data_IF_750640844454
#
_entry.id   IF_750640844454
#
_cell.length_a   1.000
_cell.length_b   1.000
_cell.length_c   1.000
_cell.angle_alpha   90.00
_cell.angle_beta   90.00
_cell.angle_gamma   90.00
#
_symmetry.space_group_name_H-M   'P 1'
#
loop_
_entity.id
_entity.type
_entity.pdbx_description
1 polymer ?
#
# COMPACT_ATOMS: atom_id res chain seq x y z
N UNK A 1 14.72 -1.53 2.51
CA UNK A 1 12.77 -1.00 2.77
C UNK A 1 12.08 -1.15 1.76
N UNK A 2 11.29 -1.99 2.26
CA UNK A 2 10.04 -2.16 1.21
C UNK A 2 9.46 -1.24 0.81
N UNK A 3 8.89 -0.81 -0.43
CA UNK A 3 7.74 0.06 -0.31
C UNK A 3 7.00 -0.34 -1.23
N UNK A 4 5.16 -0.38 -1.04
CA UNK A 4 4.12 -1.33 -1.65
C UNK A 4 3.56 0.02 -2.67
N UNK A 5 3.57 -0.19 -3.75
CA UNK A 5 2.30 0.59 -4.39
C UNK A 5 0.91 -0.14 -5.26
N UNK A 6 0.01 0.20 -5.21
CA UNK A 6 -0.79 -0.21 -6.50
C UNK A 6 -1.32 0.71 -7.09
N UNK A 7 -1.25 0.57 -8.71
CA UNK A 7 -1.14 1.33 -9.95
C UNK A 7 -1.58 1.03 -10.96
N UNK A 8 -1.85 1.83 -11.76
CA UNK A 8 -2.53 1.62 -13.45
C UNK A 8 -1.51 2.54 -14.11
N UNK A 9 -1.65 2.09 -15.45
CA UNK A 9 -1.16 2.94 -16.54
C UNK A 9 -0.94 4.18 -16.25
N UNK A 10 -2.01 4.53 -16.04
CA UNK A 10 -2.02 6.21 -15.99
C UNK A 10 -1.58 7.18 -14.75
N UNK A 11 -1.14 6.36 -13.82
CA UNK A 11 -0.22 6.63 -12.66
C UNK A 11 0.95 6.84 -12.28
N UNK A 12 2.10 6.54 -13.70
CA UNK A 12 3.13 6.01 -13.94
C UNK A 12 3.98 7.68 -13.18
N UNK A 13 3.25 8.68 -14.07
CA UNK A 13 4.04 9.97 -13.66
C UNK A 13 3.52 10.20 -12.43
N UNK A 14 2.70 10.22 -11.54
CA UNK A 14 2.66 10.26 -10.17
C UNK A 14 3.49 9.27 -9.25
N UNK A 15 3.63 8.34 -9.59
CA UNK A 15 4.52 7.51 -9.12
C UNK A 15 6.05 7.78 -9.59
N UNK A 16 6.29 7.83 -10.56
CA UNK A 16 8.08 8.99 -10.41
C UNK A 16 7.91 9.91 -9.34
N UNK A 17 6.91 10.78 -9.03
CA UNK A 17 6.97 12.06 -8.15
C UNK A 17 7.08 11.70 -7.15
N UNK A 18 6.26 10.77 -6.77
CA UNK A 18 6.52 10.06 -5.66
C UNK A 18 7.74 9.72 -4.68
N UNK A 19 8.52 8.35 -5.95
CA UNK A 19 9.63 7.98 -5.38
C UNK A 19 10.70 8.80 -5.64
N UNK A 20 10.76 9.79 -6.54
CA UNK A 20 11.97 11.26 -6.58
C UNK A 20 11.35 11.97 -5.09
N UNK A 21 10.00 11.70 -4.35
CA UNK A 21 10.50 12.54 -3.12
C UNK A 21 10.70 11.58 -2.36
N UNK A 22 11.07 10.58 -2.06
CA UNK A 22 11.27 9.13 -1.47
C UNK A 22 13.09 9.56 -1.60
N UNK A 23 13.51 9.51 -2.33
CA UNK A 23 14.78 9.35 -2.80
C UNK A 23 15.66 11.20 -2.02
N UNK A 24 14.85 12.07 -2.12
CA UNK A 24 16.00 12.82 -1.13
C UNK A 24 16.58 12.77 0.20
N UNK A 25 15.15 11.33 0.73
CA UNK A 25 15.96 11.29 1.98
C UNK A 25 16.19 9.85 2.55
N UNK A 26 15.63 8.82 1.91
CA UNK A 26 16.26 7.45 1.73
C UNK A 26 16.43 6.81 0.23
N UNK A 27 17.57 5.91 0.54
CA UNK A 27 17.78 5.14 -0.53
C UNK A 27 18.30 3.48 -0.01
N UNK A 28 18.60 2.46 -1.11
CA UNK A 28 18.48 0.95 -0.92
C UNK A 28 16.48 0.90 -0.44
N UNK A 29 15.86 1.27 -1.65
CA UNK A 29 14.88 0.59 -1.80
C UNK A 29 14.10 -0.49 -2.25
N UNK A 30 13.76 -0.97 -2.10
CA UNK A 30 13.13 -2.52 -3.30
C UNK A 30 11.30 -1.90 -3.13
N UNK A 31 11.16 -1.71 -4.24
CA UNK A 31 9.64 -1.35 -4.52
C UNK A 31 8.99 -2.40 -5.23
N UNK A 32 7.83 -2.50 -4.63
CA UNK A 32 6.63 -3.79 -5.07
C UNK A 32 5.33 -2.92 -5.57
N UNK A 33 5.15 -3.11 -6.88
CA UNK A 33 4.22 -2.55 -7.83
C UNK A 33 3.03 -3.79 -8.32
N UNK A 34 2.10 -3.44 -7.78
CA UNK A 34 1.20 -4.13 -7.91
C UNK A 34 0.27 -3.66 -9.10
N UNK A 35 -0.10 -4.07 -10.34
CA UNK A 35 -1.00 -4.05 -11.24
C UNK A 35 -1.45 -4.82 -12.13
N UNK A 36 -2.35 -4.18 -13.00
CA UNK A 36 -3.49 -4.79 -14.44
C UNK A 36 -2.84 -4.62 -15.18
N UNK A 37 -2.82 -3.36 -15.78
CA UNK A 37 -2.43 -2.81 -16.87
C UNK A 37 -1.21 -2.28 -17.27
N UNK A 38 -0.30 -2.48 -16.45
CA UNK A 38 1.44 -2.48 -17.18
C UNK A 38 2.21 -3.02 -18.10
N UNK A 39 1.95 -2.46 -19.08
CA UNK A 39 3.15 -2.64 -20.39
C UNK A 39 4.61 -3.09 -19.88
N UNK A 40 5.49 -3.44 -21.39
CA UNK A 40 6.84 -3.11 -20.92
C UNK A 40 7.40 -2.25 -20.88
N UNK A 41 6.86 -1.12 -21.76
CA UNK A 41 7.34 0.35 -22.16
C UNK A 41 7.14 0.87 -20.48
N UNK A 42 6.34 0.72 -19.82
CA UNK A 42 5.57 1.22 -18.50
C UNK A 42 6.89 0.88 -17.00
N UNK A 43 7.36 -0.38 -17.35
CA UNK A 43 8.00 -0.51 -16.63
C UNK A 43 9.82 -0.80 -16.43
N UNK A 44 10.23 -0.25 -17.84
CA UNK A 44 11.51 0.17 -18.04
C UNK A 44 11.40 1.59 -18.53
N UNK A 45 10.16 2.38 -18.43
CA UNK A 45 10.58 3.84 -18.34
C UNK A 45 10.59 3.76 -16.88
N UNK A 46 9.86 3.25 -15.36
CA UNK A 46 10.13 3.25 -14.58
C UNK A 46 11.93 2.62 -13.79
N UNK A 47 12.17 2.06 -14.46
CA UNK A 47 13.67 1.51 -13.59
C UNK A 47 14.25 2.33 -14.62
N UNK A 48 14.70 2.45 -15.38
CA UNK A 48 15.16 3.66 -16.49
C UNK A 48 15.34 4.93 -15.64
N UNK A 49 13.98 5.74 -14.98
CA UNK A 49 13.96 6.95 -14.48
C UNK A 49 14.98 6.50 -12.87
N UNK A 50 14.99 5.63 -12.62
CA UNK A 50 15.11 5.08 -11.42
C UNK A 50 16.59 3.98 -11.15
N UNK A 51 17.78 3.74 -11.57
CA UNK A 51 17.91 2.83 -12.03
C UNK A 51 19.26 2.08 -10.77
N UNK A 52 18.90 3.22 -9.84
CA UNK A 52 19.74 2.48 -8.47
C UNK A 52 18.56 1.88 -7.37
N UNK A 53 17.26 2.07 -7.70
CA UNK A 53 16.53 1.12 -7.75
C UNK A 53 15.98 -0.66 -7.88
N UNK A 54 15.53 -1.36 -6.97
CA UNK A 54 15.29 -2.69 -7.49
C UNK A 54 13.61 -2.70 -7.41
N UNK A 55 12.76 -2.82 -8.76
CA UNK A 55 11.48 -2.84 -9.02
C UNK A 55 10.95 -4.44 -8.94
N UNK A 56 10.16 -4.79 -8.37
CA UNK A 56 9.08 -6.25 -8.31
C UNK A 56 7.97 -5.63 -9.01
N UNK A 57 7.32 -6.10 -10.13
CA UNK A 57 6.08 -5.91 -11.02
C UNK A 57 5.73 -6.88 -10.51
N UNK A 58 4.14 -6.89 -9.66
CA UNK A 58 3.29 -7.89 -9.50
C UNK A 58 1.62 -7.81 -10.66
N UNK A 59 1.64 -8.76 -11.41
CA UNK A 59 0.75 -8.69 -12.57
C UNK A 59 -0.38 -8.63 -11.14
N UNK A 60 -1.59 -8.23 -10.89
CA UNK A 60 -2.55 -8.79 -10.10
C UNK A 60 -3.79 -9.40 -10.70
N UNK A 61 -4.26 -10.65 -11.17
CA UNK A 61 -5.33 -11.26 -12.09
C UNK A 61 -7.07 -10.70 -11.62
N UNK A 62 -7.91 -10.12 -12.79
CA UNK A 62 -9.13 -9.17 -12.58
C UNK A 62 -10.21 -10.06 -11.82
N UNK A 63 -10.11 -11.89 -12.20
CA UNK A 63 -11.04 -12.60 -11.71
C UNK A 63 -11.24 -12.67 -10.25
N UNK A 64 -9.81 -12.22 -9.39
CA UNK A 64 -9.81 -12.26 -7.92
C UNK A 64 -10.65 -11.48 -7.19
N UNK A 65 -10.76 -10.33 -8.42
CA UNK A 65 -11.87 -9.44 -7.48
C UNK A 65 -12.87 -8.44 -8.76
N UNK A 66 -13.72 -9.61 -9.46
CA UNK A 66 -14.40 -9.54 -10.24
C UNK A 66 -15.54 -9.00 -9.24
N UNK A 67 -15.88 -9.31 -8.44
CA UNK A 67 -17.16 -9.37 -7.28
C UNK A 67 -16.72 -8.09 -6.50
N UNK A 68 -15.48 -6.92 -6.34
CA UNK A 68 -15.58 -5.93 -5.64
C UNK A 68 -16.05 -4.94 -6.52
N UNK A 69 -17.39 -3.78 -5.79
CA UNK A 69 -17.84 -2.83 -6.26
C UNK A 69 -16.92 -1.94 -6.93
N UNK A 70 -16.85 -1.56 -8.26
CA UNK A 70 -15.91 -0.74 -8.58
C UNK A 70 -16.74 0.79 -9.17
N UNK A 71 -15.81 1.99 -8.93
CA UNK A 71 -16.80 2.94 -9.64
C UNK A 71 -15.37 3.91 -10.12
N UNK A 72 -15.67 5.04 -11.15
CA UNK A 72 -14.65 5.80 -11.98
C UNK A 72 -13.60 6.10 -10.22
N UNK A 73 -14.12 6.30 -9.06
CA UNK A 73 -13.60 7.07 -8.03
C UNK A 73 -12.63 6.30 -7.48
N UNK A 74 -12.93 4.70 -7.36
CA UNK A 74 -12.84 3.70 -7.05
C UNK A 74 -12.53 2.60 -7.77
N UNK A 75 -11.14 2.39 -8.50
CA UNK A 75 -10.90 1.60 -9.62
C UNK A 75 -10.84 0.39 -8.60
N UNK A 76 -10.53 -0.77 -9.41
CA UNK A 76 -10.07 -2.13 -8.79
C UNK A 76 -8.92 -2.10 -7.56
N UNK A 77 -7.72 -1.25 -8.06
CA UNK A 77 -6.54 -1.29 -7.77
C UNK A 77 -6.39 -0.61 -6.46
N UNK A 78 -7.77 -0.24 -5.51
CA UNK A 78 -7.60 0.27 -4.41
C UNK A 78 -7.97 -1.35 -3.64
N UNK A 79 -8.30 -2.00 -4.08
CA UNK A 79 -8.70 -3.13 -3.38
C UNK A 79 -7.20 -4.05 -3.11
N UNK A 80 -6.71 -4.10 -3.77
CA UNK A 80 -5.06 -4.85 -3.69
C UNK A 80 -4.53 -4.86 -2.84
N UNK A 81 -4.06 -3.41 -1.93
CA UNK A 81 -4.18 -3.49 -0.91
C UNK A 81 -4.14 -4.03 0.49
N UNK A 82 -5.13 -4.47 0.13
CA UNK A 82 -6.49 -5.43 1.37
C UNK A 82 -5.51 -6.64 1.15
N UNK A 83 -4.88 -7.18 -0.08
CA UNK A 83 -4.64 -8.68 -0.30
C UNK A 83 -3.05 -8.69 -0.34
N UNK A 84 -2.52 -7.95 0.12
CA UNK A 84 -1.19 -7.94 -0.19
C UNK A 84 -0.21 -8.54 0.56
N UNK A 85 -0.96 -9.52 1.40
CA UNK A 85 0.27 -10.10 2.28
C UNK A 85 -0.39 -12.10 1.11
N UNK A 86 -1.11 -11.80 0.23
CA UNK A 86 -1.23 -12.73 -0.50
C UNK A 86 -0.78 -12.57 -1.47
N UNK A 87 -0.39 -11.74 -2.10
CA UNK A 87 -0.16 -11.43 -3.46
C UNK A 87 1.91 -11.06 -3.18
N UNK A 88 2.17 -10.50 -2.09
CA UNK A 88 3.26 -10.41 -1.65
C UNK A 88 4.44 -11.52 -1.49
N UNK A 89 5.28 -12.00 -1.99
CA UNK A 89 6.56 -12.65 -1.33
C UNK A 89 6.35 -13.47 0.15
N UNK A 90 6.73 -14.63 0.31
CA UNK A 90 6.13 -15.04 1.57
C UNK A 90 7.39 -14.48 2.10
N UNK A 91 8.45 -14.12 2.07
CA UNK A 91 10.05 -13.78 2.46
C UNK A 91 10.04 -12.72 2.89
N UNK A 92 8.64 -11.41 2.71
CA UNK A 92 8.49 -11.04 3.33
C UNK A 92 8.17 -10.41 4.98
N UNK A 93 8.92 -9.87 5.60
CA UNK A 93 8.11 -9.24 6.81
C UNK A 93 6.81 -8.63 7.06
N UNK A 94 7.27 -7.42 6.72
CA UNK A 94 7.00 -6.13 6.61
C UNK A 94 7.03 -5.12 5.35
N UNK A 95 5.62 -4.37 4.95
CA UNK A 95 6.20 -3.56 3.89
C UNK A 95 4.94 -2.43 4.15
N UNK A 96 5.70 -1.33 3.63
CA UNK A 96 5.03 0.46 3.34
C UNK A 96 4.36 0.05 2.39
N UNK A 97 2.99 0.28 2.40
CA UNK A 97 1.89 0.86 1.39
C UNK A 97 2.15 2.68 1.37
N UNK A 98 2.05 2.83 0.14
CA UNK A 98 2.09 4.44 0.07
C UNK A 98 0.98 4.73 -1.42
N UNK A 99 -0.13 5.63 -1.26
CA UNK A 99 -0.54 5.80 -2.22
C UNK A 99 0.64 6.98 -3.06
N UNK A 100 0.20 6.84 -4.31
CA UNK A 100 1.14 7.65 -5.19
C UNK A 100 0.92 8.77 -5.05
N UNK A 101 -0.26 9.69 -4.92
CA UNK A 101 -0.35 11.05 -5.19
C UNK A 101 0.00 11.85 -3.62
N UNK A 102 0.84 11.32 -3.33
CA UNK A 102 1.71 11.40 -1.97
C UNK A 102 3.12 12.14 -2.56
N UNK A 103 3.50 13.08 -1.73
CA UNK A 103 5.34 13.85 -1.71
C UNK A 103 5.66 13.62 0.00
N UNK A 104 6.71 12.86 0.14
CA UNK A 104 7.41 12.68 1.30
C UNK A 104 8.70 13.55 1.45
N UNK A 105 8.67 14.35 2.43
CA UNK A 105 9.37 15.37 3.17
C UNK A 105 10.31 15.39 3.69
N UNK A 106 10.21 13.96 4.42
CA UNK A 106 11.03 13.29 5.24
C UNK A 106 11.40 11.86 5.50
N UNK A 107 12.41 11.30 5.96
CA UNK A 107 12.70 9.95 6.01
C UNK A 107 11.68 9.08 6.30
N UNK A 108 11.40 7.85 5.74
CA UNK A 108 10.40 6.82 5.74
C UNK A 108 10.94 5.98 6.80
N UNK A 109 12.31 5.94 7.39
CA UNK A 109 12.75 4.58 8.18
C UNK A 109 12.36 4.71 9.83
N UNK A 110 12.24 5.83 10.23
CA UNK A 110 11.62 5.56 11.62
C UNK A 110 10.53 4.99 11.39
N UNK A 111 9.01 5.86 10.49
CA UNK A 111 7.78 4.99 10.71
C UNK A 111 7.86 3.27 10.03
N UNK A 112 8.98 3.37 8.85
CA UNK A 112 9.42 1.81 8.32
C UNK A 112 9.46 0.67 9.44
N UNK A 113 10.41 1.27 10.55
CA UNK A 113 11.10 0.46 11.62
C UNK A 113 10.37 0.55 13.00
N UNK A 114 9.14 1.04 12.83
CA UNK A 114 8.45 0.93 13.92
C UNK A 114 7.73 -0.61 14.53
N UNK A 115 7.26 -0.75 15.83
CA UNK A 115 7.45 -2.02 16.06
C UNK A 115 5.81 -2.30 16.26
N UNK A 116 5.22 -3.68 15.65
CA UNK A 116 3.63 -3.59 15.42
C UNK A 116 2.98 -3.59 16.63
N UNK A 117 3.60 -4.43 18.11
CA UNK A 117 3.06 -4.72 18.97
C UNK A 117 1.65 -5.52 19.02
N UNK A 118 1.98 -6.75 18.30
CA UNK A 118 0.53 -7.65 18.00
C UNK A 118 -0.29 -7.28 16.70
N UNK A 119 -0.15 -5.70 16.42
CA UNK A 119 -1.46 -4.92 15.38
C UNK A 119 -0.61 -5.64 14.23
N UNK A 120 -2.02 -5.63 13.43
CA UNK A 120 -1.34 -5.82 12.44
C UNK A 120 -1.11 -4.92 10.92
N UNK A 121 -1.47 -3.75 11.27
CA UNK A 121 -0.86 -2.33 10.62
C UNK A 121 -0.66 -1.07 11.38
N UNK A 122 0.17 -0.44 11.35
CA UNK A 122 0.26 1.00 11.58
C UNK A 122 0.29 1.90 10.38
N UNK A 123 -1.14 2.92 11.26
CA UNK A 123 -1.41 4.05 10.05
C UNK A 123 -1.73 5.48 10.68
N UNK A 124 -1.80 6.28 10.76
CA UNK A 124 -2.31 7.60 11.35
C UNK A 124 -3.98 7.99 10.64
N UNK A 125 -4.58 8.02 11.79
CA UNK A 125 -6.02 8.55 11.74
C UNK A 125 -5.55 10.73 11.85
N UNK A 126 -6.94 11.13 10.85
CA UNK A 126 -6.43 12.44 10.32
C UNK A 126 -7.71 12.80 10.84
N UNK A 127 -8.76 12.16 11.88
CA UNK A 127 -10.03 12.37 12.01
C UNK A 127 -10.26 13.39 13.21
N UNK A 128 -11.15 14.01 13.59
CA UNK A 128 -11.27 14.04 14.76
C UNK A 128 -12.48 12.96 15.45
N UNK A 129 -12.09 12.11 16.99
CA UNK A 129 -13.15 11.35 17.88
C UNK A 129 -14.49 11.78 17.09
N UNK A 130 -15.02 12.86 17.31
CA UNK A 130 -16.54 12.77 16.62
C UNK A 130 -16.70 12.43 14.79
N UNK A 131 -15.58 12.77 14.65
CA UNK A 131 -15.53 12.12 13.08
C UNK A 131 -15.06 10.11 12.89
N UNK A 132 -14.40 10.05 14.12
CA UNK A 132 -14.20 8.62 14.09
C UNK A 132 -15.23 7.77 14.68
N UNK A 133 -16.14 8.50 15.63
CA UNK A 133 -17.65 7.46 16.01
C UNK A 133 -18.46 7.87 15.13
N UNK A 134 -18.88 9.03 14.15
CA UNK A 134 -20.17 9.29 13.60
C UNK A 134 -19.82 7.78 12.08
N UNK A 135 -18.55 7.61 11.71
CA UNK A 135 -17.68 6.87 10.84
C UNK A 135 -17.83 5.39 11.56
N UNK A 136 -17.58 5.50 12.55
CA UNK A 136 -17.92 3.30 13.51
C UNK A 136 -19.22 3.44 13.42
N UNK A 137 -20.32 4.24 13.72
CA UNK A 137 -21.80 4.65 13.96
C UNK A 137 -22.43 4.11 12.35
N UNK A 138 -22.15 4.78 11.27
CA UNK A 138 -22.35 4.49 9.88
C UNK A 138 -22.20 3.41 9.57
N UNK A 139 -20.77 2.77 9.52
CA UNK A 139 -20.23 1.61 9.08
C UNK A 139 -20.49 0.40 10.36
N UNK A 140 -21.57 0.56 11.09
CA UNK A 140 -21.89 -0.55 12.20
C UNK A 140 -20.70 -1.18 13.40
N UNK A 141 -19.59 -0.19 13.15
CA UNK A 141 -18.46 -0.77 14.11
C UNK A 141 -18.75 -0.24 15.11
N UNK A 142 -17.77 -1.07 16.25
CA UNK A 142 -17.54 -0.63 17.85
C UNK A 142 -17.10 0.97 18.26
N UNK A 143 -17.45 1.96 18.89
CA UNK A 143 -17.21 2.90 18.85
C UNK A 143 -15.71 3.40 19.30
N UNK A 144 -14.92 2.25 19.62
CA UNK A 144 -13.95 2.35 20.19
C UNK A 144 -12.69 1.85 19.32
N UNK A 145 -13.15 1.54 17.99
CA UNK A 145 -12.62 1.15 16.23
C UNK A 145 -11.83 2.89 15.81
N UNK A 146 -10.53 2.93 15.97
CA UNK A 146 -10.44 3.93 15.28
C UNK A 146 -10.69 4.02 13.24
N UNK A 147 -10.68 5.42 13.13
CA UNK A 147 -10.91 5.34 11.95
C UNK A 147 -9.98 5.52 11.26
N UNK A 148 -8.93 4.89 10.26
CA UNK A 148 -7.58 5.11 9.40
C UNK A 148 -7.51 5.63 8.64
N UNK A 149 -6.46 6.21 7.75
CA UNK A 149 -6.07 6.84 6.65
C UNK A 149 -5.63 5.64 6.07
N UNK A 150 -6.21 5.05 4.45
CA UNK A 150 -5.55 3.90 4.28
C UNK A 150 -4.39 4.11 3.25
N UNK A 151 -4.20 5.25 2.90
CA UNK A 151 -3.24 5.96 2.00
C UNK A 151 -1.72 5.43 2.38
N UNK A 152 -1.11 5.31 3.74
CA UNK A 152 0.15 5.19 4.26
C UNK A 152 0.07 4.08 5.17
N UNK A 153 0.18 2.90 5.14
CA UNK A 153 -0.39 1.53 5.91
C UNK A 153 0.90 0.79 5.64
N UNK A 154 1.89 0.79 7.28
CA UNK A 154 2.97 -0.19 7.48
C UNK A 154 2.49 -1.28 7.71
N UNK A 155 2.40 -2.40 7.18
CA UNK A 155 1.46 -3.58 7.30
C UNK A 155 2.69 -5.14 7.97
N UNK A 156 1.81 -6.01 8.86
CA UNK A 156 3.00 -6.73 9.36
C UNK A 156 2.14 -7.95 8.28
N UNK A 157 2.86 -8.30 7.53
CA UNK A 157 2.67 -9.65 6.69
C UNK A 157 2.69 -10.91 7.36
N UNK A 158 3.08 -10.87 8.16
CA UNK A 158 3.75 -12.05 8.99
C UNK A 158 1.82 -12.39 10.22
N UNK A 159 1.80 -11.04 10.20
CA UNK A 159 0.56 -11.54 10.70
C UNK A 159 -0.72 -11.57 10.40
N UNK A 160 -0.76 -11.02 9.36
CA UNK A 160 -1.84 -10.82 7.88
C UNK A 160 -2.09 -12.50 8.05
N UNK A 161 -0.37 -12.75 7.24
CA UNK A 161 -0.67 -14.11 6.77
C UNK A 161 -1.50 -15.37 7.73
N UNK A 162 -0.97 -15.50 9.28
CA UNK A 162 -1.13 -15.72 10.31
C UNK A 162 -2.97 -16.23 10.31
N UNK A 163 -3.56 -14.66 10.45
CA UNK A 163 -4.98 -14.66 10.74
C UNK A 163 -5.68 -15.06 9.43
N UNK A 164 -5.36 -14.74 8.72
CA UNK A 164 -5.97 -15.15 7.11
C UNK A 164 -5.95 -17.08 7.00
N UNK A 165 -5.06 -17.71 7.47
CA UNK A 165 -5.01 -19.13 7.36
C UNK A 165 -6.12 -19.16 9.11
N UNK A 166 -6.57 -19.06 9.70
CA UNK A 166 -7.23 -18.98 10.53
C UNK A 166 -8.73 -18.69 10.50
N UNK A 167 -8.85 -18.74 9.04
CA UNK A 167 -10.48 -18.21 8.73
C UNK A 167 -11.32 -19.51 7.81
N UNK A 168 -10.11 -20.17 7.41
CA UNK A 168 -10.36 -21.36 6.79
C UNK A 168 -10.41 -22.96 7.81
#
# INVERSE_FOLDING_TARGET
>A
MNILFSINAKFIGLTKTCIQSIFRFDKNIDFYILHQDLNQEHKDDLMQSFPDCTFHFIEVKEESFKDFPTSSRYPLEIYYRLFASDLLPDTLDRILYLDVDIVVIQSLRELYNMDFQDNLYIACSHVSENMTHLNAKRLGLKEDVPYINTGVLLMNLIALRKQLNKQD
#
